data_IF_556393833886
#
_entry.id   IF_556393833886
#
_cell.length_a   1.000
_cell.length_b   1.000
_cell.length_c   1.000
_cell.angle_alpha   90.00
_cell.angle_beta   90.00
_cell.angle_gamma   90.00
#
_symmetry.space_group_name_H-M   'P 1'
#
loop_
_entity.id
_entity.type
_entity.pdbx_description
1 polymer ?
#
# COMPACT_ATOMS: atom_id res chain seq x y z
N UNK A 1 -65.69 25.52 -11.99
CA UNK A 1 -65.26 26.93 -11.17
C UNK A 1 -63.93 26.15 -10.38
N UNK A 2 -63.14 27.02 -11.45
CA UNK A 2 -61.16 27.11 -10.66
C UNK A 2 -61.50 28.37 -9.98
N UNK A 3 -61.39 28.22 -8.93
CA UNK A 3 -60.90 29.34 -7.46
C UNK A 3 -59.22 29.48 -7.83
N UNK A 4 -59.21 30.34 -8.51
CA UNK A 4 -57.38 30.96 -8.48
C UNK A 4 -57.34 31.14 -7.32
N UNK A 5 -56.31 30.53 -6.34
CA UNK A 5 -55.85 30.54 -4.76
C UNK A 5 -54.85 31.75 -5.28
N UNK A 6 -55.19 32.74 -4.61
CA UNK A 6 -53.91 34.20 -4.99
C UNK A 6 -53.12 34.21 -3.38
N UNK A 7 -51.87 33.16 -4.23
CA UNK A 7 -50.83 33.13 -2.89
C UNK A 7 -50.88 34.35 -2.12
N UNK A 8 -50.61 35.57 -2.86
CA UNK A 8 -50.10 36.97 -2.36
C UNK A 8 -51.56 37.42 -0.93
N UNK A 9 -52.36 37.24 -1.33
CA UNK A 9 -53.61 37.51 -0.26
C UNK A 9 -53.47 36.85 1.21
N UNK A 10 -53.11 35.55 0.59
CA UNK A 10 -52.90 34.75 2.01
C UNK A 10 -51.74 34.85 2.72
N UNK A 11 -50.13 35.45 1.85
CA UNK A 11 -49.38 35.55 2.95
C UNK A 11 -49.66 37.09 3.32
N UNK A 12 -50.54 37.41 2.86
CA UNK A 12 -50.94 39.38 3.57
C UNK A 12 -51.89 39.12 4.61
N UNK A 13 -52.78 38.17 4.73
CA UNK A 13 -53.61 38.13 5.72
C UNK A 13 -52.42 37.37 6.77
N UNK A 14 -51.41 36.09 7.15
CA UNK A 14 -50.54 35.51 7.80
C UNK A 14 -49.60 36.53 8.41
N UNK A 15 -49.39 37.69 7.46
CA UNK A 15 -48.42 38.28 8.02
C UNK A 15 -48.93 39.55 8.76
N UNK A 16 -50.00 40.01 8.12
CA UNK A 16 -50.98 41.21 9.10
C UNK A 16 -51.85 40.70 10.13
N UNK A 17 -52.01 39.78 10.30
CA UNK A 17 -52.45 38.95 11.81
C UNK A 17 -51.12 38.64 12.63
N UNK A 18 -49.94 38.69 12.40
CA UNK A 18 -48.78 38.84 13.24
C UNK A 18 -48.09 40.22 13.54
N UNK A 19 -48.57 41.47 12.96
CA UNK A 19 -48.20 42.24 12.79
C UNK A 19 -46.44 42.65 11.88
N UNK A 20 -46.51 41.47 11.11
CA UNK A 20 -45.39 41.61 10.14
C UNK A 20 -45.79 41.83 8.96
N UNK A 21 -45.16 42.89 8.38
CA UNK A 21 -45.11 43.34 6.77
C UNK A 21 -44.80 42.33 5.81
N UNK A 22 -45.84 42.00 5.14
CA UNK A 22 -45.67 41.02 4.14
C UNK A 22 -44.21 41.13 3.21
N UNK A 23 -43.66 42.29 3.08
CA UNK A 23 -42.29 42.70 2.23
C UNK A 23 -41.39 41.76 3.42
N UNK A 24 -41.74 41.97 4.55
CA UNK A 24 -40.49 41.70 5.60
C UNK A 24 -40.47 39.73 6.02
N UNK A 25 -41.15 39.83 5.37
CA UNK A 25 -41.58 37.82 5.52
C UNK A 25 -40.99 37.26 4.02
N UNK A 26 -41.24 37.85 3.00
CA UNK A 26 -40.45 37.71 1.38
C UNK A 26 -39.56 37.88 1.51
N UNK A 27 -38.86 38.44 2.38
CA UNK A 27 -37.32 38.86 2.24
C UNK A 27 -37.01 37.89 3.01
N UNK A 28 -37.29 37.76 4.58
CA UNK A 28 -36.68 36.68 5.25
C UNK A 28 -36.71 35.39 4.03
N UNK A 29 -37.66 34.86 3.77
CA UNK A 29 -37.94 33.38 2.83
C UNK A 29 -36.83 33.94 1.85
N UNK A 30 -36.51 34.63 0.98
CA UNK A 30 -35.43 35.07 0.18
C UNK A 30 -33.83 34.86 0.76
N UNK A 31 -33.94 35.59 1.95
CA UNK A 31 -32.79 35.52 2.57
C UNK A 31 -32.24 33.97 3.10
N UNK A 32 -33.31 33.33 3.68
CA UNK A 32 -33.49 31.65 3.85
C UNK A 32 -33.24 30.98 2.78
N UNK A 33 -33.98 31.21 1.93
CA UNK A 33 -33.51 30.25 0.30
C UNK A 33 -32.25 30.64 0.04
N UNK A 34 -31.16 31.73 -0.29
CA UNK A 34 -29.89 32.06 0.21
C UNK A 34 -29.02 31.39 0.82
N UNK A 35 -29.25 31.39 2.22
CA UNK A 35 -28.76 30.69 2.71
C UNK A 35 -28.31 28.92 3.02
N UNK A 36 -29.69 28.97 2.49
CA UNK A 36 -30.18 26.98 2.08
C UNK A 36 -29.12 26.56 1.45
N UNK A 37 -29.36 27.36 -0.02
CA UNK A 37 -28.11 27.40 -1.76
C UNK A 37 -26.86 27.47 -1.25
N UNK A 38 -26.30 28.39 -0.43
CA UNK A 38 -24.95 28.28 0.16
C UNK A 38 -24.66 27.79 1.34
N UNK A 39 -24.91 26.90 1.86
CA UNK A 39 -24.82 25.46 2.63
C UNK A 39 -23.91 25.01 2.19
N UNK A 40 -24.47 24.20 1.02
CA UNK A 40 -23.91 23.30 0.78
C UNK A 40 -22.64 22.94 0.18
N UNK A 41 -21.95 24.29 -0.27
CA UNK A 41 -20.67 24.47 -1.02
C UNK A 41 -19.56 24.52 -0.18
N UNK A 42 -19.60 24.51 1.30
CA UNK A 42 -18.77 24.84 2.14
C UNK A 42 -18.06 23.33 2.44
N UNK A 43 -18.07 22.15 2.47
CA UNK A 43 -18.15 20.93 2.49
C UNK A 43 -17.04 20.30 1.41
N UNK A 44 -17.44 20.81 -0.16
CA UNK A 44 -16.87 19.75 -0.75
C UNK A 44 -15.42 20.98 -1.21
N UNK A 45 -15.09 21.96 -0.96
CA UNK A 45 -14.11 22.71 -1.43
C UNK A 45 -12.74 21.90 -0.01
N UNK A 46 -12.69 21.55 0.68
CA UNK A 46 -11.59 21.00 2.21
C UNK A 46 -11.19 19.02 1.50
N UNK A 47 -12.76 19.09 1.01
CA UNK A 47 -12.49 17.56 0.28
C UNK A 47 -11.74 16.95 -1.06
N UNK A 48 -12.03 18.17 -1.65
CA UNK A 48 -11.21 18.43 -3.03
C UNK A 48 -9.67 18.62 -2.94
N UNK A 49 -9.43 19.55 -2.14
CA UNK A 49 -7.94 20.00 -1.67
C UNK A 49 -7.10 18.64 -1.16
N UNK A 50 -7.38 18.01 -0.56
CA UNK A 50 -7.16 16.55 -0.14
C UNK A 50 -6.81 15.86 -1.10
N UNK A 51 -7.90 15.53 -2.03
CA UNK A 51 -7.84 14.95 -2.89
C UNK A 51 -6.70 14.93 -3.93
N UNK A 52 -6.60 16.13 -3.92
CA UNK A 52 -5.34 16.25 -5.38
C UNK A 52 -4.16 16.50 -4.66
N UNK A 53 -4.21 16.49 -3.15
CA UNK A 53 -2.48 16.45 -2.28
C UNK A 53 -2.09 14.93 -2.58
N UNK A 54 -3.44 13.98 -2.13
CA UNK A 54 -3.16 12.32 -2.44
C UNK A 54 -2.85 11.92 -3.43
N UNK A 55 -3.42 12.40 -4.87
CA UNK A 55 -3.01 11.92 -6.17
C UNK A 55 -1.57 12.79 -6.67
N UNK A 56 -1.17 14.00 -6.04
CA UNK A 56 -0.20 14.53 -6.34
C UNK A 56 1.04 13.71 -5.60
N UNK A 57 0.66 13.38 -4.31
CA UNK A 57 1.67 12.54 -3.28
C UNK A 57 1.99 10.95 -4.27
N UNK A 58 0.98 10.01 -4.84
CA UNK A 58 0.94 9.44 -5.85
C UNK A 58 1.83 9.25 -6.80
N UNK A 59 1.55 10.15 -7.07
CA UNK A 59 2.25 10.40 -8.99
C UNK A 59 3.86 10.76 -8.64
N UNK A 60 4.15 11.56 -7.62
CA UNK A 60 5.51 12.06 -7.27
C UNK A 60 5.96 10.21 -7.11
N UNK A 61 5.50 9.46 -5.98
CA UNK A 61 6.05 8.06 -5.38
C UNK A 61 5.69 7.08 -6.59
N UNK A 62 5.36 7.31 -7.58
CA UNK A 62 5.07 6.37 -8.59
C UNK A 62 6.68 6.54 -9.87
N UNK A 63 6.54 8.19 -10.00
CA UNK A 63 7.90 8.54 -10.56
C UNK A 63 9.12 7.89 -10.42
N UNK A 64 9.44 8.15 -8.38
CA UNK A 64 10.79 7.98 -8.26
C UNK A 64 10.85 6.30 -8.21
N UNK A 65 9.73 5.97 -8.34
CA UNK A 65 9.85 3.91 -8.29
C UNK A 65 10.55 4.16 -9.62
N UNK A 66 10.14 4.57 -10.68
CA UNK A 66 10.06 4.15 -12.31
C UNK A 66 11.37 4.70 -12.60
N UNK A 67 11.85 5.70 -12.04
CA UNK A 67 13.50 6.07 -12.03
C UNK A 67 14.55 5.00 -11.38
N UNK A 68 13.98 4.94 -10.10
CA UNK A 68 14.75 3.37 -9.54
C UNK A 68 15.09 2.55 -10.29
N UNK A 69 13.76 2.06 -10.73
CA UNK A 69 13.56 0.65 -11.27
C UNK A 69 14.63 0.81 -12.81
N UNK A 70 14.19 2.08 -13.53
CA UNK A 70 15.17 2.35 -14.85
C UNK A 70 16.54 2.25 -14.44
N UNK A 71 16.98 2.54 -13.85
CA UNK A 71 18.25 2.86 -13.33
C UNK A 71 19.14 1.73 -12.86
N UNK A 72 18.19 0.56 -12.16
CA UNK A 72 18.28 -0.69 -11.85
C UNK A 72 18.52 -1.34 -13.29
N UNK A 73 17.72 -1.35 -14.16
CA UNK A 73 17.25 -2.26 -15.36
C UNK A 73 18.56 -1.39 -16.19
N UNK A 74 19.02 -0.62 -16.40
CA UNK A 74 20.57 -0.14 -16.97
C UNK A 74 21.63 -0.75 -16.30
N UNK A 75 21.98 -1.08 -15.47
CA UNK A 75 22.60 -1.89 -14.48
C UNK A 75 22.79 -3.20 -14.60
N UNK A 76 21.11 -3.66 -14.84
CA UNK A 76 21.15 -5.57 -15.48
C UNK A 76 21.20 -5.89 -16.70
N UNK A 77 21.65 -4.19 -17.77
CA UNK A 77 22.05 -4.41 -19.19
C UNK A 77 23.88 -4.30 -19.18
N UNK A 78 24.35 -4.13 -18.49
CA UNK A 78 25.64 -4.57 -18.32
C UNK A 78 26.46 -5.98 -18.36
N UNK A 79 26.63 -6.47 -19.17
CA UNK A 79 27.21 -8.09 -19.20
C UNK A 79 27.72 -8.52 -17.96
N UNK A 80 29.11 -7.19 -17.86
CA UNK A 80 30.26 -7.53 -16.80
C UNK A 80 29.33 -7.51 -15.44
N UNK A 81 28.07 -6.71 -15.68
CA UNK A 81 27.25 -6.34 -13.52
C UNK A 81 26.67 -7.79 -13.68
N UNK A 82 26.06 -8.45 -14.94
CA UNK A 82 25.45 -9.93 -15.05
C UNK A 82 25.98 -11.08 -14.41
N UNK A 83 27.61 -11.05 -15.20
CA UNK A 83 28.42 -12.27 -14.94
C UNK A 83 29.14 -12.33 -13.52
N UNK A 84 29.20 -10.62 -12.97
CA UNK A 84 29.65 -11.07 -11.29
C UNK A 84 28.69 -11.70 -10.47
N UNK A 85 27.32 -10.68 -11.23
CA UNK A 85 26.24 -11.32 -9.96
C UNK A 85 26.10 -12.96 -10.18
N UNK A 86 26.22 -13.19 -11.07
CA UNK A 86 25.94 -14.81 -11.96
C UNK A 86 27.06 -15.75 -11.06
N UNK A 87 28.17 -15.27 -10.87
CA UNK A 87 29.23 -15.88 -10.39
C UNK A 87 29.57 -15.97 -8.77
N UNK A 88 28.44 -14.30 -8.20
CA UNK A 88 28.39 -14.37 -6.57
C UNK A 88 27.21 -15.31 -6.13
N UNK A 89 26.41 -15.39 -6.74
CA UNK A 89 24.83 -16.03 -6.46
C UNK A 89 25.05 -17.31 -6.92
N UNK A 90 25.26 -17.71 -8.08
CA UNK A 90 25.03 -18.89 -8.91
C UNK A 90 26.26 -20.00 -9.27
N UNK A 91 27.37 -19.03 -8.52
CA UNK A 91 28.80 -19.73 -8.81
C UNK A 91 28.99 -20.15 -10.27
N UNK A 92 28.12 -19.50 -11.30
CA UNK A 92 28.18 -19.45 -12.98
C UNK A 92 29.97 -19.50 -13.33
N UNK A 93 30.38 -19.97 -14.20
CA UNK A 93 31.90 -19.59 -14.93
C UNK A 93 31.84 -19.66 -16.21
N UNK A 94 32.30 -18.78 -16.75
CA UNK A 94 32.97 -18.22 -18.08
C UNK A 94 33.23 -19.71 -19.10
N UNK A 95 32.90 -20.34 -20.14
CA UNK A 95 33.00 -21.49 -20.97
C UNK A 95 34.28 -21.27 -21.23
N UNK A 96 35.44 -22.11 -20.46
CA UNK A 96 36.88 -22.24 -20.66
C UNK A 96 37.42 -21.37 -19.24
N UNK A 97 36.36 -21.39 -17.99
CA UNK A 97 37.57 -21.38 -16.86
C UNK A 97 36.82 -22.24 -16.01
N UNK A 98 38.15 -23.10 -14.84
CA UNK A 98 38.00 -24.03 -14.18
C UNK A 98 37.99 -23.82 -12.63
N UNK A 99 36.53 -24.25 -12.27
CA UNK A 99 35.90 -24.11 -10.75
C UNK A 99 36.73 -24.80 -9.78
N UNK A 100 36.71 -24.06 -8.69
CA UNK A 100 37.94 -24.87 -7.13
C UNK A 100 36.65 -25.17 -6.41
N UNK A 101 36.28 -26.11 -6.27
CA UNK A 101 35.36 -25.74 -4.50
C UNK A 101 36.61 -26.67 -3.96
N UNK A 102 36.88 -26.10 -2.66
CA UNK A 102 37.67 -26.95 -1.85
C UNK A 102 36.87 -27.77 -1.07
N UNK A 103 37.09 -28.82 -1.36
CA UNK A 103 36.29 -29.72 -0.61
C UNK A 103 37.86 -30.61 0.25
N UNK A 104 37.83 -29.71 1.42
CA UNK A 104 38.80 -30.50 2.52
C UNK A 104 39.67 -29.54 3.39
N UNK A 105 39.34 -28.47 3.83
CA UNK A 105 39.66 -27.52 4.95
C UNK A 105 38.43 -28.22 6.00
N UNK A 106 38.86 -28.62 6.83
CA UNK A 106 38.13 -28.91 7.75
C UNK A 106 38.32 -27.73 8.98
N UNK A 107 37.81 -26.66 8.13
CA UNK A 107 37.16 -25.05 8.91
C UNK A 107 36.35 -25.26 9.61
N UNK A 108 36.07 -25.20 10.58
CA UNK A 108 34.85 -24.96 11.24
C UNK A 108 33.63 -24.45 10.49
N UNK A 109 32.64 -25.28 9.90
CA UNK A 109 31.74 -25.02 9.45
C UNK A 109 30.61 -23.90 9.96
N UNK A 110 30.76 -23.38 10.83
CA UNK A 110 29.91 -22.36 11.89
C UNK A 110 30.53 -20.81 11.08
N UNK A 111 30.79 -20.60 10.63
CA UNK A 111 30.79 -19.28 9.79
C UNK A 111 29.82 -19.36 8.59
N UNK A 112 28.78 -18.67 9.30
CA UNK A 112 27.97 -17.60 8.10
C UNK A 112 26.90 -18.60 7.51
N UNK A 113 26.21 -19.79 8.19
CA UNK A 113 24.61 -20.33 8.24
C UNK A 113 24.21 -19.37 9.17
N UNK A 114 24.09 -18.25 9.12
CA UNK A 114 22.84 -17.27 9.85
C UNK A 114 21.84 -16.91 9.48
N UNK A 115 21.41 -17.41 8.23
CA UNK A 115 19.74 -17.27 7.80
C UNK A 115 19.18 -18.89 7.92
N UNK A 116 19.87 -19.79 7.95
CA UNK A 116 19.40 -21.38 7.95
C UNK A 116 18.92 -22.02 9.31
N UNK A 117 17.63 -22.28 9.07
CA UNK A 117 17.60 -22.94 10.53
C UNK A 117 18.22 -24.22 10.96
N UNK A 118 18.37 -24.46 12.02
CA UNK A 118 19.31 -25.18 12.48
C UNK A 118 18.53 -26.63 12.46
N UNK A 119 19.09 -27.48 11.55
CA UNK A 119 18.72 -28.48 10.62
C UNK A 119 19.50 -29.92 11.19
N UNK A 120 18.44 -30.31 12.40
CA UNK A 120 18.92 -31.75 13.25
C UNK A 120 19.99 -32.90 12.23
N UNK A 121 21.14 -32.79 12.49
CA UNK A 121 21.83 -34.10 11.51
C UNK A 121 22.45 -35.27 11.99
N UNK A 122 21.49 -35.43 13.27
CA UNK A 122 21.47 -36.80 13.52
C UNK A 122 19.95 -37.92 13.29
N UNK A 123 20.50 -38.17 11.89
CA UNK A 123 19.65 -39.49 11.22
C UNK A 123 20.23 -40.03 11.30
N UNK A 124 19.69 -41.49 11.45
CA UNK A 124 20.22 -43.33 11.56
C UNK A 124 20.57 -43.49 9.63
N UNK A 125 21.37 -43.57 9.22
CA UNK A 125 21.33 -44.01 7.86
C UNK A 125 20.74 -44.97 7.06
N UNK A 126 20.41 -44.43 6.12
CA UNK A 126 19.14 -45.47 5.15
C UNK A 126 17.53 -44.87 5.05
N UNK A 127 17.77 -43.73 6.40
CA UNK A 127 15.75 -43.09 6.08
C UNK A 127 16.05 -42.24 4.54
N UNK A 128 14.60 -42.66 4.17
CA UNK A 128 14.03 -41.63 3.14
C UNK A 128 14.28 -40.00 3.26
N UNK A 129 14.52 -39.47 2.12
CA UNK A 129 14.63 -37.98 2.06
C UNK A 129 13.29 -37.42 2.54
N UNK A 130 12.18 -37.69 2.22
CA UNK A 130 11.44 -37.16 2.47
C UNK A 130 10.82 -37.46 4.33
N UNK A 131 11.50 -38.03 4.74
CA UNK A 131 10.96 -38.43 6.56
C UNK A 131 12.29 -37.09 7.02
N UNK A 132 13.52 -37.25 6.14
CA UNK A 132 14.14 -36.10 6.76
C UNK A 132 13.37 -34.43 6.53
N UNK A 133 12.51 -34.22 5.76
CA UNK A 133 12.11 -33.06 5.41
C UNK A 133 10.34 -32.90 6.72
N UNK A 134 9.79 -33.83 6.74
CA UNK A 134 9.03 -34.01 7.46
C UNK A 134 9.25 -33.53 9.20
N UNK A 135 10.48 -34.42 9.51
CA UNK A 135 11.26 -33.89 10.69
C UNK A 135 11.33 -33.32 11.45
N UNK A 136 12.42 -32.38 9.89
CA UNK A 136 12.82 -30.62 10.17
C UNK A 136 11.59 -30.01 10.37
N UNK A 137 10.49 -29.86 10.09
CA UNK A 137 9.42 -29.04 10.12
C UNK A 137 8.72 -29.28 11.73
N UNK A 138 8.72 -30.34 11.75
CA UNK A 138 8.43 -30.90 13.31
C UNK A 138 9.29 -30.22 14.17
N UNK A 139 10.87 -30.51 14.44
CA UNK A 139 11.42 -29.94 14.97
C UNK A 139 11.96 -28.70 15.39
N UNK A 140 11.08 -27.44 14.22
CA UNK A 140 11.11 -26.36 14.48
C UNK A 140 10.14 -25.68 15.28
N UNK A 141 8.86 -26.55 15.53
CA UNK A 141 8.21 -25.93 16.32
C UNK A 141 7.86 -27.11 18.01
N UNK A 142 8.52 -27.63 18.00
CA UNK A 142 9.36 -28.10 19.28
C UNK A 142 10.41 -27.09 19.82
N UNK A 143 10.36 -26.18 20.80
CA UNK A 143 11.07 -25.15 20.91
C UNK A 143 12.54 -25.99 22.10
N UNK A 144 13.30 -26.10 21.36
CA UNK A 144 14.41 -27.30 22.08
C UNK A 144 14.33 -26.61 23.99
N UNK A 145 14.22 -27.35 24.53
CA UNK A 145 13.59 -27.64 25.85
C UNK A 145 15.66 -27.52 26.68
N UNK A 146 16.16 -26.57 26.87
CA UNK A 146 17.50 -26.24 27.17
C UNK A 146 17.37 -27.05 28.41
N UNK A 147 18.75 -27.97 28.71
CA UNK A 147 18.83 -28.57 30.26
C UNK A 147 19.64 -27.25 31.11
#
# INVERSE_FOLDING_TARGET
MKGKISLRGALDNFAGRRGISTRLLILFIVLFGVAVTLAPPTQHYFAQRAQISALQADVASNRAKLQQVRAELEKWKDPQYVASQARDRLHFVLPGERQYIILGAQTDLNADNTGAAPVNQDFPLGVPWYSRLISSITSVGVGAENP
#
